data_IF_629750162251
#
_entry.id   IF_629750162251
#
_cell.length_a   1.000
_cell.length_b   1.000
_cell.length_c   1.000
_cell.angle_alpha   90.00
_cell.angle_beta   90.00
_cell.angle_gamma   90.00
#
_symmetry.space_group_name_H-M   'P 1'
#
loop_
_entity.id
_entity.type
_entity.pdbx_description
1 polymer ?
#
# COMPACT_ATOMS: atom_id res chain seq x y z
N UNK A 1 2.00 3.84 -16.61
CA UNK A 1 1.71 3.46 -15.49
C UNK A 1 1.60 4.21 -14.70
N UNK A 2 0.74 4.17 -13.19
CA UNK A 2 0.00 4.53 -12.06
C UNK A 2 1.25 5.20 -11.09
N UNK A 3 2.18 6.68 -11.57
CA UNK A 3 2.94 6.79 -10.68
C UNK A 3 2.13 6.80 -8.88
N UNK A 4 1.43 6.85 -8.83
CA UNK A 4 0.57 6.72 -7.68
C UNK A 4 0.88 4.89 -7.23
N UNK A 5 0.91 3.98 -7.79
CA UNK A 5 1.45 2.67 -7.35
C UNK A 5 2.79 2.93 -6.73
N UNK A 6 3.83 3.35 -7.59
CA UNK A 6 5.09 3.42 -6.15
C UNK A 6 5.31 4.27 -5.11
N UNK A 7 4.31 5.34 -4.82
CA UNK A 7 4.00 6.02 -4.25
C UNK A 7 3.17 5.71 -3.07
N UNK A 8 2.13 5.19 -3.01
CA UNK A 8 1.41 4.16 -2.42
C UNK A 8 1.94 2.57 -1.96
N UNK A 9 2.80 2.37 -2.36
CA UNK A 9 3.97 1.03 -1.34
C UNK A 9 4.90 1.68 -1.00
N UNK A 10 5.25 2.81 -1.39
CA UNK A 10 6.65 3.40 -0.47
C UNK A 10 5.63 4.03 1.00
N UNK A 11 4.51 4.73 1.09
CA UNK A 11 3.82 5.27 2.12
C UNK A 11 4.14 3.98 3.16
N UNK A 12 3.12 2.70 2.39
CA UNK A 12 2.78 1.53 3.38
C UNK A 12 4.17 0.90 3.92
N UNK A 13 5.26 0.59 2.88
CA UNK A 13 6.64 0.18 3.57
C UNK A 13 6.87 1.18 4.78
N UNK A 14 6.60 2.48 4.79
CA UNK A 14 7.43 3.52 6.02
C UNK A 14 6.11 2.98 7.10
N UNK A 15 5.16 2.86 6.62
CA UNK A 15 3.95 3.11 7.92
C UNK A 15 4.14 1.07 8.29
N UNK A 16 4.57 -0.08 7.91
CA UNK A 16 4.73 -1.30 7.82
C UNK A 16 6.19 -1.17 9.05
N UNK A 17 6.92 -0.65 8.56
CA UNK A 17 8.30 0.03 9.69
C UNK A 17 7.70 0.39 10.76
N UNK A 18 7.18 1.58 10.79
CA UNK A 18 6.58 1.87 11.87
C UNK A 18 5.69 1.25 13.01
N UNK A 19 5.15 0.67 12.42
CA UNK A 19 4.21 -0.81 12.99
C UNK A 19 4.99 -1.56 13.77
N UNK A 20 6.02 -2.24 13.44
CA UNK A 20 6.73 -2.61 14.26
C UNK A 20 8.01 -2.12 14.97
N UNK A 21 8.04 -0.81 15.07
CA UNK A 21 9.30 -0.08 15.51
C UNK A 21 8.76 1.06 16.74
N UNK A 22 9.09 -0.05 18.06
CA UNK A 22 8.55 1.14 19.25
C UNK A 22 9.49 2.49 19.30
N UNK A 23 10.34 2.69 19.43
CA UNK A 23 11.20 3.57 19.28
C UNK A 23 11.42 4.91 18.04
N UNK A 24 11.28 6.05 17.79
CA UNK A 24 11.22 6.69 16.97
C UNK A 24 12.84 6.90 16.49
N UNK A 25 13.80 6.54 17.09
CA UNK A 25 15.18 6.64 16.68
C UNK A 25 15.76 5.14 15.76
N UNK A 26 14.98 4.15 16.40
CA UNK A 26 15.28 3.24 15.38
C UNK A 26 14.73 3.11 14.14
N UNK A 27 13.21 3.26 14.31
CA UNK A 27 12.08 3.58 12.96
C UNK A 27 13.33 4.92 11.64
N UNK A 28 13.42 5.70 12.26
CA UNK A 28 14.49 6.70 11.24
C UNK A 28 15.82 5.74 10.62
N UNK A 29 16.50 5.02 11.28
CA UNK A 29 17.51 4.13 10.80
C UNK A 29 16.78 3.55 9.62
N UNK A 30 15.60 2.72 9.84
CA UNK A 30 15.11 2.03 8.77
C UNK A 30 14.78 2.59 8.07
N UNK A 31 13.88 3.78 8.13
CA UNK A 31 13.11 4.79 6.72
C UNK A 31 14.24 5.00 5.64
N UNK A 32 15.21 5.31 6.55
CA UNK A 32 16.59 6.04 5.52
C UNK A 32 17.15 4.76 4.68
N UNK A 33 17.11 3.60 5.41
CA UNK A 33 17.39 2.02 4.30
C UNK A 33 16.24 1.75 3.73
N UNK A 34 15.10 1.61 3.59
CA UNK A 34 13.85 1.64 2.77
C UNK A 34 13.73 3.01 1.69
N UNK A 35 14.22 3.98 1.55
CA UNK A 35 14.68 5.01 0.98
C UNK A 35 15.49 4.66 0.26
N UNK A 36 16.77 4.07 0.65
CA UNK A 36 17.86 4.06 -0.21
C UNK A 36 17.38 2.76 -1.41
N UNK A 37 16.59 1.89 -1.19
CA UNK A 37 16.24 0.74 -1.78
C UNK A 37 15.74 1.01 -3.24
N UNK A 38 14.54 2.15 -2.73
CA UNK A 38 13.60 2.79 -3.59
C UNK A 38 14.34 3.68 -4.68
N UNK A 39 15.35 4.35 -4.18
CA UNK A 39 16.10 5.53 -4.86
C UNK A 39 17.62 3.97 -6.06
N UNK A 40 17.52 3.09 -5.23
CA UNK A 40 18.47 2.40 -6.32
C UNK A 40 17.08 1.78 -7.17
N UNK A 41 15.90 1.71 -7.57
CA UNK A 41 15.21 1.28 -8.43
C UNK A 41 15.18 2.09 -9.01
N UNK A 42 15.06 3.70 -8.58
CA UNK A 42 14.15 4.74 -9.35
C UNK A 42 14.41 5.18 -10.95
N UNK A 43 15.40 4.26 -11.53
CA UNK A 43 15.62 4.78 -12.64
C UNK A 43 15.43 3.52 -13.97
N UNK A 44 14.91 2.78 -12.94
CA UNK A 44 14.35 1.78 -14.01
C UNK A 44 12.67 1.54 -14.49
N UNK A 45 12.70 2.17 -15.99
CA UNK A 45 11.94 2.81 -16.55
C UNK A 45 11.51 1.77 -17.76
N UNK A 46 11.80 0.38 -18.05
CA UNK A 46 12.14 0.15 -18.98
C UNK A 46 10.89 -1.12 -19.44
N UNK A 47 9.70 -0.65 -20.58
CA UNK A 47 9.05 -2.10 -20.86
C UNK A 47 10.00 -2.92 -22.13
N UNK A 48 10.91 -2.79 -21.94
CA UNK A 48 11.75 -3.83 -22.84
C UNK A 48 13.12 -3.74 -22.85
N UNK A 49 13.88 -3.81 -21.51
CA UNK A 49 15.31 -4.00 -21.45
C UNK A 49 15.73 -5.21 -21.14
N UNK A 50 14.69 -6.03 -20.70
CA UNK A 50 15.01 -7.88 -20.35
C UNK A 50 14.48 -8.18 -21.81
N UNK A 51 15.69 -8.03 -23.09
CA UNK A 51 16.08 -8.89 -23.69
C UNK A 51 16.54 -10.33 -23.15
N UNK A 52 15.49 -10.86 -22.77
CA UNK A 52 16.11 -12.30 -22.78
C UNK A 52 16.41 -13.21 -23.50
N UNK A 53 17.39 -13.33 -24.33
CA UNK A 53 17.87 -13.98 -25.40
C UNK A 53 17.52 -15.72 -24.88
N UNK A 54 16.20 -16.38 -24.82
CA UNK A 54 15.84 -17.68 -24.75
C UNK A 54 14.94 -17.66 -26.11
N UNK A 55 15.96 -17.82 -26.98
CA UNK A 55 15.55 -19.09 -27.75
C UNK A 55 15.63 -20.35 -27.03
N UNK A 56 14.50 -20.68 -26.90
CA UNK A 56 14.48 -22.88 -26.95
C UNK A 56 13.15 -22.99 -26.31
N UNK A 57 12.66 -23.87 -27.29
CA UNK A 57 11.03 -24.35 -27.40
C UNK A 57 10.69 -24.79 -26.06
N UNK A 58 9.48 -25.15 -26.17
CA UNK A 58 8.54 -26.25 -25.90
C UNK A 58 7.28 -25.95 -26.13
N UNK A 59 6.52 -26.75 -26.41
CA UNK A 59 5.35 -26.65 -27.01
C UNK A 59 3.85 -25.97 -25.56
N UNK A 60 3.07 -25.76 -26.55
CA UNK A 60 1.40 -25.72 -26.29
C UNK A 60 1.11 -24.90 -24.66
N UNK A 61 1.37 -23.69 -24.60
CA UNK A 61 0.26 -22.94 -23.41
C UNK A 61 -0.59 -22.14 -24.47
N UNK A 62 -1.78 -22.44 -24.40
CA UNK A 62 -2.89 -21.47 -24.88
C UNK A 62 -3.19 -20.35 -23.77
N UNK A 63 -3.52 -18.87 -24.02
CA UNK A 63 -3.87 -17.66 -23.10
C UNK A 63 -2.96 -16.76 -22.50
N UNK A 64 -2.20 -16.12 -23.74
CA UNK A 64 -1.67 -14.82 -23.18
C UNK A 64 -1.42 -14.24 -21.46
N UNK A 65 -0.43 -14.83 -20.75
CA UNK A 65 0.08 -14.47 -19.70
C UNK A 65 0.83 -12.80 -20.70
N UNK A 66 0.91 -11.96 -20.77
CA UNK A 66 1.53 -10.80 -21.24
C UNK A 66 2.51 -11.10 -20.34
N UNK A 67 4.27 -10.92 -21.28
CA UNK A 67 5.42 -10.91 -20.26
C UNK A 67 5.27 -9.12 -19.20
N UNK A 68 4.57 -9.68 -17.78
CA UNK A 68 5.16 -8.44 -16.64
C UNK A 68 6.59 -8.05 -17.14
N UNK A 69 6.30 -6.34 -17.31
CA UNK A 69 7.41 -5.71 -17.24
C UNK A 69 8.50 -5.52 -15.95
N UNK A 70 9.60 -5.35 -16.18
CA UNK A 70 10.92 -5.35 -14.73
C UNK A 70 10.27 -4.58 -13.81
N UNK A 71 9.20 -3.82 -14.10
CA UNK A 71 9.05 -2.88 -12.66
C UNK A 71 7.97 -3.66 -12.45
N UNK A 72 6.58 -4.24 -13.04
CA UNK A 72 6.15 -4.95 -12.50
C UNK A 72 6.21 -6.30 -11.49
N UNK A 73 7.54 -6.52 -11.98
CA UNK A 73 8.06 -7.92 -11.16
C UNK A 73 8.30 -7.57 -9.54
N UNK A 74 9.11 -6.34 -10.00
CA UNK A 74 9.75 -5.70 -8.50
C UNK A 74 8.60 -5.21 -7.51
N UNK A 75 7.31 -4.68 -8.09
CA UNK A 75 5.99 -4.10 -7.53
C UNK A 75 5.62 -5.39 -7.17
N UNK A 76 5.73 -6.60 -7.33
CA UNK A 76 5.01 -7.79 -6.88
C UNK A 76 5.50 -8.56 -6.12
N UNK A 77 7.14 -8.39 -5.79
CA UNK A 77 7.74 -8.99 -5.25
C UNK A 77 7.55 -7.99 -3.79
N UNK A 78 7.71 -6.96 -4.11
CA UNK A 78 7.39 -5.87 -3.02
C UNK A 78 5.92 -6.21 -2.24
N UNK A 79 5.43 -6.10 -2.97
CA UNK A 79 4.02 -6.48 -2.40
C UNK A 79 3.96 -7.84 -1.45
N UNK A 80 4.26 -8.74 -2.19
CA UNK A 80 4.65 -10.20 -1.39
C UNK A 80 4.86 -9.74 -0.14
N UNK A 81 6.52 -9.21 -0.01
CA UNK A 81 7.34 -8.84 1.30
C UNK A 81 6.45 -8.25 2.09
N UNK A 82 5.47 -6.93 1.78
CA UNK A 82 4.78 -6.19 2.57
C UNK A 82 3.83 -7.45 3.50
N UNK A 83 3.23 -7.84 2.69
CA UNK A 83 2.11 -8.88 2.77
C UNK A 83 2.51 -9.89 3.97
N UNK A 84 3.88 -10.09 3.90
CA UNK A 84 4.60 -11.83 4.81
C UNK A 84 4.63 -11.25 6.29
N UNK A 85 5.21 -9.09 5.78
CA UNK A 85 5.96 -8.96 7.28
C UNK A 85 4.75 -7.73 8.01
N UNK A 86 3.31 -8.18 7.55
CA UNK A 86 2.08 -6.85 8.34
C UNK A 86 2.00 -7.58 9.77
N UNK A 87 2.10 -6.49 10.51
CA UNK A 87 1.87 -6.59 11.74
C UNK A 87 0.66 -7.14 12.07
N UNK A 88 0.27 -7.84 13.09
CA UNK A 88 -0.95 -8.60 13.67
C UNK A 88 -2.18 -7.10 14.01
N UNK A 89 -1.54 -6.63 14.62
CA UNK A 89 -2.29 -5.23 14.81
C UNK A 89 -1.65 -4.17 15.09
N UNK A 90 -1.75 -3.20 13.77
CA UNK A 90 -0.83 -2.28 13.37
C UNK A 90 -1.51 -0.93 13.81
N UNK A 91 -0.77 0.05 14.13
CA UNK A 91 -1.22 1.42 14.85
C UNK A 91 -2.01 2.29 14.04
N UNK A 92 -3.22 2.33 14.77
CA UNK A 92 -4.44 3.24 14.32
C UNK A 92 -4.31 4.46 15.29
N UNK A 93 -4.28 5.89 14.95
CA UNK A 93 -4.75 6.96 15.56
C UNK A 93 -5.85 6.29 16.01
N UNK A 94 -5.99 7.31 17.37
CA UNK A 94 -7.23 6.82 18.33
C UNK A 94 -8.61 7.63 17.55
N UNK A 95 -8.40 8.00 16.35
CA UNK A 95 -9.84 9.30 15.93
C UNK A 95 -9.87 8.61 14.65
N UNK A 96 -9.07 7.98 14.07
CA UNK A 96 -8.88 7.26 12.48
C UNK A 96 -10.55 5.97 12.63
N UNK A 97 -10.80 5.74 11.77
CA UNK A 97 -11.12 4.32 11.48
C UNK A 97 -11.07 3.38 12.17
N UNK A 98 -11.65 2.80 13.10
CA UNK A 98 -11.17 1.72 13.77
C UNK A 98 -9.75 2.11 14.59
N UNK A 99 -10.35 3.31 15.38
CA UNK A 99 -9.20 3.45 16.62
C UNK A 99 -10.64 3.90 18.02
N UNK A 100 -9.73 3.64 19.04
CA UNK A 100 -10.18 3.63 20.23
C UNK A 100 -11.00 5.10 20.65
N UNK A 101 -11.17 5.65 19.83
CA UNK A 101 -11.86 6.95 20.35
C UNK A 101 -12.84 7.19 18.80
N UNK A 102 -12.57 6.40 17.74
CA UNK A 102 -13.41 6.52 16.39
C UNK A 102 -14.94 6.62 17.30
N UNK A 103 -16.05 7.04 16.50
CA UNK A 103 -17.30 7.37 16.62
C UNK A 103 -17.99 7.64 18.39
N UNK A 104 -16.77 7.38 19.20
CA UNK A 104 -17.22 8.01 20.70
C UNK A 104 -18.28 8.95 20.77
N UNK A 105 -17.78 9.95 19.86
CA UNK A 105 -18.88 11.83 20.26
C UNK A 105 -19.46 12.03 18.86
N UNK A 106 -20.26 11.23 17.83
CA UNK A 106 -20.49 12.20 17.29
C UNK A 106 -21.54 13.14 17.46
N UNK A 107 -21.78 13.80 16.78
CA UNK A 107 -22.79 14.83 16.98
C UNK A 107 -23.97 14.25 16.35
N UNK A 108 -25.38 14.40 17.38
CA UNK A 108 -26.81 13.95 16.95
C UNK A 108 -26.91 14.60 15.62
N UNK A 109 -28.01 12.89 14.52
CA UNK A 109 -28.56 13.48 13.26
C UNK A 109 -29.38 14.09 13.57
N UNK A 110 -29.48 15.65 13.12
CA UNK A 110 -30.60 16.61 13.30
C UNK A 110 -31.69 16.04 12.77
N UNK A 111 -32.64 15.54 12.79
CA UNK A 111 -33.89 15.11 12.34
C UNK A 111 -35.00 16.24 12.18
N UNK A 112 -35.29 15.96 10.98
CA UNK A 112 -36.69 17.51 11.15
C UNK A 112 -37.78 16.93 12.39
N UNK A 113 -37.81 17.94 13.30
CA UNK A 113 -38.84 17.73 14.51
C UNK A 113 -40.18 17.12 13.54
N UNK A 114 -41.07 16.34 13.77
CA UNK A 114 -42.18 16.14 13.05
C UNK A 114 -43.33 17.25 13.50
N UNK A 115 -43.15 17.51 11.87
CA UNK A 115 -44.65 18.98 12.39
C UNK A 115 -45.47 18.76 13.10
N UNK A 116 -45.84 19.20 13.97
CA UNK A 116 -46.86 19.59 14.80
C UNK A 116 -48.15 19.90 14.35
N UNK A 117 -48.58 18.61 14.46
CA UNK A 117 -49.67 18.63 13.66
C UNK A 117 -50.90 19.43 14.06
N UNK A 118 -51.23 20.13 13.08
CA UNK A 118 -51.89 21.07 12.96
C UNK A 118 -53.59 21.11 14.05
N UNK A 119 -53.69 21.88 14.72
CA UNK A 119 -54.76 21.87 15.01
C UNK A 119 -55.56 22.65 14.19
N UNK A 120 -56.69 21.85 13.85
CA UNK A 120 -57.92 22.27 13.13
C UNK A 120 -58.88 22.09 13.85
#
# INVERSE_FOLDING_TARGET
>A
MSTNAVTSLYRRSLKLALDWAVHRHIWRGQAVYIRSLFEANKEIRDPRQQKVSDTFAVAERPFISSPLTSTQVILQETEKLLETWKHPDPYRAPTAPGGSKYERNLPARQLPYAGDGGHH
#
